data_IF_789319480771
#
_entry.id   IF_789319480771
#
_cell.length_a   1.000
_cell.length_b   1.000
_cell.length_c   1.000
_cell.angle_alpha   90.00
_cell.angle_beta   90.00
_cell.angle_gamma   90.00
#
_symmetry.space_group_name_H-M   'P 1'
#
loop_
_entity.id
_entity.type
_entity.pdbx_description
1 polymer ?
#
# COMPACT_ATOMS: atom_id res chain seq x y z
N UNK A 1 -15.14 -50.41 -20.85
CA UNK A 1 -14.22 -49.55 -21.84
C UNK A 1 -15.03 -48.06 -21.05
N UNK A 2 -15.17 -47.67 -20.16
CA UNK A 2 -16.52 -46.14 -19.96
C UNK A 2 -15.44 -45.87 -18.53
N UNK A 3 -14.48 -45.92 -18.12
CA UNK A 3 -13.78 -44.78 -16.85
C UNK A 3 -12.83 -44.62 -17.02
N UNK A 4 -12.28 -43.93 -17.91
CA UNK A 4 -11.05 -42.88 -18.32
C UNK A 4 -11.08 -41.11 -19.26
N UNK A 5 -12.34 -40.78 -18.38
CA UNK A 5 -12.91 -39.39 -19.54
C UNK A 5 -13.12 -38.24 -18.02
N UNK A 6 -12.56 -38.45 -16.84
CA UNK A 6 -12.88 -37.72 -15.78
C UNK A 6 -11.62 -37.03 -14.70
N UNK A 7 -10.48 -37.01 -15.60
CA UNK A 7 -9.41 -36.60 -14.89
C UNK A 7 -8.81 -35.01 -15.74
N UNK A 8 -9.17 -34.88 -16.92
CA UNK A 8 -8.98 -34.03 -17.87
C UNK A 8 -9.54 -32.54 -17.22
N UNK A 9 -10.23 -32.08 -16.68
CA UNK A 9 -10.62 -30.95 -16.13
C UNK A 9 -10.96 -30.57 -14.05
N UNK A 10 -9.40 -30.55 -14.00
CA UNK A 10 -9.01 -30.20 -12.19
C UNK A 10 -8.11 -29.23 -12.35
N UNK A 11 -7.76 -28.52 -13.73
CA UNK A 11 -6.94 -27.28 -13.82
C UNK A 11 -7.38 -26.16 -14.18
N UNK A 12 -8.50 -26.00 -13.19
CA UNK A 12 -9.41 -24.60 -13.26
C UNK A 12 -9.03 -23.83 -12.08
N UNK A 13 -7.83 -23.00 -12.39
CA UNK A 13 -7.71 -22.01 -11.65
C UNK A 13 -7.48 -21.80 -9.83
N UNK A 14 -6.36 -22.08 -9.73
CA UNK A 14 -6.03 -21.37 -8.59
C UNK A 14 -5.25 -19.84 -8.78
N UNK A 15 -6.58 -19.12 -8.64
CA UNK A 15 -6.30 -17.73 -8.89
C UNK A 15 -5.56 -17.34 -7.23
N UNK A 16 -4.90 -16.86 -7.84
CA UNK A 16 -3.63 -16.49 -6.38
C UNK A 16 -4.76 -15.87 -5.34
N UNK A 17 -4.93 -16.32 -3.86
CA UNK A 17 -5.54 -15.21 -2.67
C UNK A 17 -5.14 -14.33 -2.57
N UNK A 18 -5.35 -13.18 -3.37
CA UNK A 18 -4.51 -12.02 -2.68
C UNK A 18 -5.11 -11.78 -1.23
N UNK A 19 -4.26 -11.70 -0.08
CA UNK A 19 -4.76 -11.29 1.04
C UNK A 19 -5.20 -9.73 0.98
N UNK A 20 -5.81 -9.53 2.18
CA UNK A 20 -6.42 -7.99 2.29
C UNK A 20 -5.29 -6.99 2.64
N UNK A 21 -5.67 -5.69 1.10
CA UNK A 21 -4.52 -4.56 1.31
C UNK A 21 -3.96 -5.09 -0.19
N UNK A 22 -3.65 -6.11 -0.76
CA UNK A 22 -2.95 -6.10 -1.68
C UNK A 22 -3.21 -5.31 -3.12
N UNK A 23 -4.89 -5.52 -3.38
CA UNK A 23 -5.28 -4.92 -4.80
C UNK A 23 -5.34 -3.71 -4.74
N UNK A 24 -5.13 -2.56 -3.84
CA UNK A 24 -4.77 -1.28 -3.83
C UNK A 24 -3.56 -0.90 -4.20
N UNK A 25 -2.50 -1.37 -3.57
CA UNK A 25 -0.87 -1.30 -3.76
C UNK A 25 -0.40 -1.58 -5.29
N UNK A 26 -1.00 -2.79 -5.37
CA UNK A 26 -0.54 -3.07 -7.26
C UNK A 26 -1.20 -1.58 -8.22
N UNK A 27 -2.83 -1.57 -8.02
CA UNK A 27 -3.45 -0.35 -8.49
C UNK A 27 -2.39 0.89 -8.34
N UNK A 28 -2.01 1.32 -7.07
CA UNK A 28 -1.77 2.60 -7.25
C UNK A 28 -0.23 2.11 -8.22
N UNK A 29 0.58 1.48 -7.74
CA UNK A 29 1.82 1.30 -8.25
C UNK A 29 1.43 1.08 -9.76
N UNK A 30 0.75 0.38 -10.45
CA UNK A 30 0.14 0.18 -11.78
C UNK A 30 0.18 1.66 -12.58
N UNK A 31 -1.17 2.33 -11.75
CA UNK A 31 -1.46 3.90 -12.16
C UNK A 31 -0.54 4.67 -12.56
N UNK A 32 0.97 5.09 -11.34
CA UNK A 32 1.89 5.50 -10.89
C UNK A 32 2.28 5.91 -12.44
N UNK A 33 2.74 4.55 -12.97
CA UNK A 33 3.75 4.31 -14.18
C UNK A 33 3.43 5.53 -15.14
N UNK A 34 1.69 5.50 -15.77
CA UNK A 34 1.42 6.32 -16.63
C UNK A 34 0.97 7.75 -16.88
N UNK A 35 2.01 8.48 -15.47
CA UNK A 35 2.15 10.08 -15.27
C UNK A 35 3.50 10.46 -15.30
N UNK A 36 4.36 9.13 -15.45
CA UNK A 36 5.38 9.40 -15.57
C UNK A 36 5.82 9.95 -17.29
N UNK A 37 7.11 11.04 -17.19
CA UNK A 37 7.39 11.31 -18.54
C UNK A 37 7.85 10.46 -19.43
N UNK A 38 8.02 11.12 -21.01
CA UNK A 38 8.63 10.02 -22.13
C UNK A 38 9.56 9.00 -21.82
N UNK A 39 10.49 9.91 -21.40
CA UNK A 39 12.26 9.07 -21.00
C UNK A 39 12.01 8.60 -19.59
N UNK A 40 10.79 8.39 -18.68
CA UNK A 40 10.61 7.50 -17.57
C UNK A 40 10.15 6.33 -17.74
N UNK A 41 9.00 6.36 -19.14
CA UNK A 41 8.24 5.27 -19.70
C UNK A 41 8.90 4.13 -20.40
N UNK A 42 9.94 4.67 -20.54
CA UNK A 42 10.87 3.52 -21.48
C UNK A 42 11.37 2.57 -20.10
N UNK A 43 11.67 2.95 -19.58
CA UNK A 43 11.88 1.74 -18.20
C UNK A 43 10.96 0.90 -17.63
N UNK A 44 10.09 2.00 -16.87
CA UNK A 44 9.19 1.71 -16.03
C UNK A 44 7.19 1.18 -16.72
N UNK A 45 7.30 1.49 -18.53
CA UNK A 45 6.30 0.93 -18.87
C UNK A 45 6.49 -0.98 -19.45
N UNK A 46 7.50 -1.02 -19.95
CA UNK A 46 8.09 -2.29 -19.74
C UNK A 46 8.46 -2.81 -18.86
N UNK A 47 8.78 -2.58 -17.35
CA UNK A 47 8.66 -3.79 -15.83
C UNK A 47 7.21 -2.71 -14.81
N UNK A 48 5.95 -2.71 -15.91
CA UNK A 48 4.88 -1.84 -15.67
C UNK A 48 4.03 -3.61 -14.19
N UNK A 49 4.31 -4.88 -14.94
CA UNK A 49 3.89 -5.88 -14.48
C UNK A 49 4.73 -6.70 -13.15
N UNK A 50 5.87 -5.90 -13.15
CA UNK A 50 7.08 -6.17 -11.68
C UNK A 50 6.70 -5.32 -10.75
N UNK A 51 6.30 -3.82 -11.65
CA UNK A 51 6.24 -2.55 -9.84
C UNK A 51 5.07 -3.15 -9.64
N UNK A 52 4.01 -3.51 -10.47
CA UNK A 52 2.75 -3.85 -9.78
C UNK A 52 2.57 -5.03 -8.70
N UNK A 53 3.48 -6.11 -9.46
CA UNK A 53 3.35 -7.19 -8.19
C UNK A 53 3.89 -7.67 -7.40
N UNK A 54 5.02 -6.73 -7.16
CA UNK A 54 6.00 -6.44 -5.93
C UNK A 54 5.64 -5.29 -5.16
N UNK A 55 4.41 -4.74 -5.67
CA UNK A 55 4.29 -3.44 -4.55
C UNK A 55 3.61 -3.67 -3.21
N UNK A 56 3.68 -4.99 -3.41
CA UNK A 56 3.03 -5.81 -2.06
C UNK A 56 3.98 -6.76 -0.94
N UNK A 57 5.19 -6.12 -1.62
CA UNK A 57 6.59 -7.62 -0.97
C UNK A 57 6.89 -6.89 0.35
N UNK A 58 6.43 -5.30 0.41
CA UNK A 58 6.86 -5.00 2.17
C UNK A 58 5.77 -5.09 3.28
N UNK A 59 4.67 -5.77 2.92
CA UNK A 59 3.58 -6.44 3.55
C UNK A 59 4.29 -7.96 4.00
N UNK A 60 4.65 -8.90 2.70
CA UNK A 60 5.43 -9.72 3.10
C UNK A 60 6.08 -9.85 3.87
N UNK A 61 6.76 -9.07 3.63
CA UNK A 61 8.51 -8.90 4.20
C UNK A 61 7.89 -8.44 6.36
N UNK A 62 6.82 -8.15 6.05
CA UNK A 62 6.28 -7.75 7.72
C UNK A 62 6.24 -9.34 8.75
N UNK A 63 6.05 -10.21 8.01
CA UNK A 63 6.50 -11.91 8.98
C UNK A 63 7.81 -12.31 8.41
N UNK A 64 8.49 -11.71 8.44
CA UNK A 64 9.77 -12.50 8.00
C UNK A 64 11.09 -11.22 8.29
N UNK A 65 10.99 -10.15 8.30
CA UNK A 65 12.03 -9.08 8.76
C UNK A 65 11.81 -8.54 9.62
N UNK A 66 12.88 -8.26 10.71
CA UNK A 66 12.46 -7.50 12.05
C UNK A 66 12.38 -6.33 11.59
N UNK A 67 11.42 -5.77 12.40
CA UNK A 67 11.15 -4.21 12.26
C UNK A 67 10.99 -3.43 10.71
N UNK A 68 10.39 -4.38 9.76
CA UNK A 68 9.24 -4.04 8.80
C UNK A 68 8.10 -3.95 9.55
N UNK A 69 7.25 -4.15 10.47
CA UNK A 69 6.24 -3.80 10.64
C UNK A 69 6.06 -2.01 11.12
N UNK A 70 7.06 -1.99 11.51
CA UNK A 70 7.11 0.05 12.06
C UNK A 70 6.72 0.33 10.65
N UNK A 71 7.38 0.12 9.60
CA UNK A 71 7.50 0.85 8.23
C UNK A 71 6.62 1.18 7.62
N UNK A 72 4.79 0.67 7.88
CA UNK A 72 3.76 0.32 7.56
C UNK A 72 3.35 1.72 7.75
N UNK A 73 3.60 2.30 9.20
CA UNK A 73 2.39 2.77 9.77
C UNK A 73 2.97 4.15 10.88
N UNK A 74 2.06 4.72 11.10
CA UNK A 74 2.46 5.98 12.59
C UNK A 74 1.60 6.17 13.25
N UNK A 75 1.29 5.58 14.70
CA UNK A 75 0.50 5.64 15.79
C UNK A 75 0.72 7.22 16.11
N UNK A 76 0.21 8.24 15.23
CA UNK A 76 0.60 9.35 15.77
C UNK A 76 -0.05 10.14 16.49
N UNK A 77 -1.37 9.76 16.93
CA UNK A 77 -1.93 9.82 18.31
C UNK A 77 -1.56 9.69 19.24
N UNK A 78 -0.25 8.84 19.63
CA UNK A 78 0.37 8.33 20.52
C UNK A 78 1.39 9.62 20.88
N UNK A 79 1.60 10.66 19.85
CA UNK A 79 2.58 11.87 20.64
C UNK A 79 1.98 13.15 20.89
N UNK A 80 0.41 13.34 20.58
CA UNK A 80 0.18 14.42 21.20
C UNK A 80 -1.47 14.57 20.46
N UNK A 81 -2.33 15.90 20.23
CA UNK A 81 -2.97 16.09 19.31
C UNK A 81 -2.74 16.68 18.22
N UNK A 82 -3.89 16.79 17.45
CA UNK A 82 -3.53 17.59 15.50
C UNK A 82 -3.49 19.17 15.83
N UNK A 83 -2.16 19.36 15.40
CA UNK A 83 -1.52 18.78 14.39
C UNK A 83 -0.12 18.43 14.76
N UNK A 84 -0.15 17.72 15.86
CA UNK A 84 0.91 16.88 16.62
C UNK A 84 2.63 17.45 16.76
N UNK A 85 2.74 18.95 16.61
CA UNK A 85 3.34 19.79 16.76
C UNK A 85 4.33 19.05 17.98
N UNK A 86 4.62 18.00 19.15
CA UNK A 86 4.86 17.59 20.01
C UNK A 86 5.84 17.10 19.55
N UNK A 87 5.74 15.88 17.78
CA UNK A 87 6.67 15.09 16.98
C UNK A 87 7.22 15.83 16.36
N UNK A 88 8.88 15.93 16.43
CA UNK A 88 9.71 16.54 15.27
C UNK A 88 9.65 15.68 14.01
N UNK A 89 9.42 16.50 13.23
CA UNK A 89 9.35 16.02 11.66
C UNK A 89 10.78 15.18 11.24
N UNK A 90 12.03 15.87 11.79
CA UNK A 90 13.40 15.03 11.64
C UNK A 90 13.72 13.96 12.34
N UNK A 91 14.05 13.25 12.03
CA UNK A 91 13.93 11.68 12.73
C UNK A 91 15.31 11.98 13.53
N UNK A 92 16.32 12.68 13.83
CA UNK A 92 17.41 12.78 14.78
C UNK A 92 16.49 13.57 15.89
N UNK A 93 16.15 14.78 15.68
CA UNK A 93 15.20 15.06 17.13
C UNK A 93 14.18 14.56 17.67
N UNK A 94 13.54 12.98 16.80
CA UNK A 94 12.22 12.45 16.99
C UNK A 94 13.25 11.63 17.85
N UNK A 95 14.43 10.74 17.27
CA UNK A 95 14.72 9.86 18.45
C UNK A 95 15.82 10.47 19.29
N UNK A 96 16.10 11.38 19.66
CA UNK A 96 16.69 12.17 20.75
C UNK A 96 15.59 12.26 22.03
N UNK A 97 14.27 13.09 21.31
CA UNK A 97 13.78 13.29 22.49
C UNK A 97 12.36 11.80 22.84
N UNK A 98 12.04 10.94 21.64
CA UNK A 98 11.09 9.40 22.08
C UNK A 98 12.01 8.36 22.18
N UNK A 99 13.60 8.26 21.89
CA UNK A 99 14.21 6.93 21.70
C UNK A 99 14.03 6.16 20.34
N UNK A 100 14.55 5.18 20.45
CA UNK A 100 14.67 3.95 19.00
C UNK A 100 13.20 3.31 19.60
N UNK A 101 13.18 2.52 20.68
CA UNK A 101 12.19 1.90 20.68
C UNK A 101 10.64 2.58 20.61
N UNK A 102 10.48 3.36 21.19
CA UNK A 102 9.34 4.47 21.21
C UNK A 102 8.63 4.65 19.55
N UNK A 103 9.82 4.78 19.03
CA UNK A 103 9.51 5.21 17.98
C UNK A 103 9.41 3.79 16.95
N UNK A 104 10.06 2.68 17.10
CA UNK A 104 9.88 1.07 16.31
C UNK A 104 8.34 0.82 16.85
N UNK A 105 8.01 0.96 18.11
CA UNK A 105 6.92 0.94 18.46
C UNK A 105 5.53 1.25 18.36
N UNK A 106 5.73 2.74 17.64
CA UNK A 106 4.43 3.63 17.24
C UNK A 106 4.69 3.59 15.74
N UNK A 107 5.50 3.03 14.73
CA UNK A 107 5.43 3.42 13.45
C UNK A 107 6.83 4.45 12.69
N UNK A 108 6.70 4.21 11.94
CA UNK A 108 8.12 5.62 11.04
C UNK A 108 8.28 5.36 9.60
N UNK A 109 6.51 5.42 8.94
CA UNK A 109 6.68 5.57 7.85
C UNK A 109 6.80 6.59 6.96
N UNK A 110 6.49 7.83 7.81
CA UNK A 110 7.41 8.81 7.10
C UNK A 110 8.32 9.10 6.85
N UNK A 111 9.39 8.57 7.85
CA UNK A 111 10.87 8.68 8.02
C UNK A 111 11.55 7.92 7.04
N UNK A 112 10.71 6.45 6.88
CA UNK A 112 11.28 5.47 6.08
C UNK A 112 10.99 5.84 4.60
N UNK A 113 10.04 6.23 4.12
CA UNK A 113 9.38 6.82 2.79
C UNK A 113 10.94 7.85 1.73
N UNK A 114 11.24 8.76 3.50
CA UNK A 114 12.67 9.65 3.07
C UNK A 114 13.92 8.52 2.87
N UNK A 115 13.84 8.05 3.87
CA UNK A 115 15.09 6.90 3.28
C UNK A 115 14.93 5.72 2.05
N UNK A 116 13.27 5.61 1.69
CA UNK A 116 13.86 5.21 0.34
C UNK A 116 14.09 5.80 -0.64
N UNK A 117 13.35 6.97 -0.63
CA UNK A 117 13.78 8.28 -1.57
C UNK A 117 15.15 8.70 -2.16
N UNK A 118 16.07 8.20 -0.62
CA UNK A 118 17.57 8.48 -1.14
C UNK A 118 17.91 7.20 -1.52
N UNK A 119 17.30 6.24 -0.94
CA UNK A 119 18.22 4.39 -2.21
C UNK A 119 17.68 4.61 -3.25
N UNK A 120 16.61 5.11 -3.50
CA UNK A 120 16.07 5.08 -5.00
C UNK A 120 16.88 6.22 -5.88
N UNK A 121 17.27 7.33 -5.23
CA UNK A 121 17.78 8.12 -6.21
C UNK A 121 19.39 7.90 -5.74
N UNK A 122 20.20 7.02 -5.04
CA UNK A 122 21.40 6.51 -5.58
C UNK A 122 21.23 5.10 -6.38
N UNK A 123 20.42 4.24 -6.29
CA UNK A 123 20.33 3.38 -7.40
C UNK A 123 20.05 4.26 -8.91
N UNK A 124 19.71 4.99 -9.23
CA UNK A 124 19.30 6.06 -10.78
C UNK A 124 20.57 6.42 -10.60
N UNK A 125 21.49 7.44 -9.80
CA UNK A 125 23.18 7.55 -9.81
C UNK A 125 23.29 6.24 -10.23
N UNK A 126 23.42 5.00 -9.72
CA UNK A 126 24.67 4.35 -9.96
C UNK A 126 23.87 3.49 -11.32
N UNK A 127 23.37 4.00 -12.13
CA UNK A 127 22.35 3.09 -13.37
C UNK A 127 21.90 1.62 -13.04
N UNK A 128 21.33 1.36 -11.98
CA UNK A 128 21.16 -0.16 -11.42
C UNK A 128 19.90 -0.25 -11.51
N UNK A 129 19.49 -1.19 -12.43
CA UNK A 129 17.75 -1.57 -13.05
C UNK A 129 17.45 -1.86 -12.21
N UNK A 130 17.95 -3.16 -11.77
CA UNK A 130 17.05 -4.15 -10.73
C UNK A 130 16.91 -3.18 -9.39
N UNK A 131 18.30 -2.22 -8.82
CA UNK A 131 17.29 -1.70 -7.81
C UNK A 131 16.61 -0.78 -8.04
N UNK A 132 16.50 0.17 -9.06
CA UNK A 132 15.78 1.14 -9.44
C UNK A 132 13.87 0.44 -9.07
N UNK A 133 13.87 -0.97 -9.79
CA UNK A 133 12.79 -1.45 -9.97
C UNK A 133 12.12 -1.66 -8.40
N UNK A 134 13.30 -2.90 -8.19
CA UNK A 134 12.73 -3.00 -6.32
C UNK A 134 12.18 -2.06 -5.49
N UNK A 135 13.43 -1.12 -5.51
CA UNK A 135 13.05 0.20 -4.45
C UNK A 135 12.21 1.29 -5.08
N UNK A 136 11.41 1.00 -6.50
CA UNK A 136 10.10 1.91 -7.03
C UNK A 136 8.85 0.98 -6.35
N UNK A 137 8.80 -0.28 -6.53
CA UNK A 137 7.83 -1.23 -5.66
C UNK A 137 7.69 -0.78 -4.74
N UNK A 138 8.66 -0.97 -3.52
CA UNK A 138 8.99 -1.05 -2.18
C UNK A 138 8.39 0.73 -1.83
N UNK A 139 8.76 1.69 -2.33
CA UNK A 139 8.68 2.90 -1.57
C UNK A 139 7.00 3.19 -1.92
N UNK A 140 6.27 3.01 -2.92
CA UNK A 140 5.49 2.97 -3.93
C UNK A 140 4.57 2.59 -2.80
N UNK A 141 4.75 1.46 -2.12
CA UNK A 141 3.88 1.00 -1.30
C UNK A 141 3.75 1.72 0.04
N UNK A 142 5.14 2.28 0.87
CA UNK A 142 5.21 2.80 1.87
C UNK A 142 4.23 4.54 2.05
N UNK A 143 4.25 5.09 0.46
CA UNK A 143 4.08 6.16 0.06
C UNK A 143 2.27 5.82 0.04
N UNK A 144 1.67 4.71 -0.37
CA UNK A 144 0.14 4.13 -0.46
C UNK A 144 -0.13 4.16 1.13
N UNK A 145 0.19 3.70 2.07
CA UNK A 145 0.22 3.05 3.21
C UNK A 145 0.09 4.67 3.96
N UNK A 146 1.05 5.57 4.10
CA UNK A 146 0.60 7.02 4.27
C UNK A 146 -0.36 7.61 4.10
N UNK A 147 -1.18 7.48 2.94
CA UNK A 147 -2.45 8.04 2.32
C UNK A 147 -3.48 7.10 3.44
N UNK A 148 -3.05 5.91 3.86
CA UNK A 148 -4.63 5.52 4.53
C UNK A 148 -4.73 6.20 6.13
N UNK A 149 -5.99 6.46 6.28
CA UNK A 149 -6.11 6.78 7.41
C UNK A 149 -5.85 6.37 8.90
N UNK A 150 -6.30 4.82 8.44
CA UNK A 150 -6.01 3.54 9.85
C UNK A 150 -4.39 3.24 9.90
N UNK A 151 -3.25 3.52 9.08
CA UNK A 151 -2.17 3.35 8.89
C UNK A 151 -1.78 4.89 10.01
N UNK A 152 -2.34 5.70 10.02
CA UNK A 152 -2.04 7.09 11.31
C UNK A 152 -2.98 7.36 12.60
N UNK A 153 -3.39 6.12 13.06
CA UNK A 153 -3.73 6.54 14.25
C UNK A 153 -3.57 4.91 14.73
N UNK A 154 -3.56 4.84 16.45
CA UNK A 154 -3.18 3.65 17.14
C UNK A 154 -4.57 2.82 16.75
N UNK A 155 -6.16 3.24 16.60
CA UNK A 155 -7.02 2.82 16.38
C UNK A 155 -7.21 1.43 14.58
N UNK A 156 -6.27 1.29 14.28
CA UNK A 156 -6.08 0.69 13.22
C UNK A 156 -6.94 -0.05 12.69
N UNK A 157 -7.63 -1.16 13.29
CA UNK A 157 -8.35 -2.67 13.26
C UNK A 157 -9.72 -2.00 14.13
N UNK A 158 -10.00 -0.52 14.17
CA UNK A 158 -11.77 -0.83 14.91
C UNK A 158 -11.43 -1.27 16.01
N UNK A 159 -10.39 -1.72 17.24
CA UNK A 159 -10.33 -2.44 17.84
C UNK A 159 -10.52 -1.43 19.49
N UNK A 160 -10.66 0.22 19.27
CA UNK A 160 -10.67 0.65 20.31
C UNK A 160 -11.74 1.35 20.47
N UNK A 161 -12.71 1.36 19.45
CA UNK A 161 -14.07 1.33 18.91
C UNK A 161 -15.32 0.52 18.71
N UNK A 162 -14.84 -0.91 19.03
CA UNK A 162 -15.31 -1.92 18.56
C UNK A 162 -15.65 -1.67 16.74
N UNK A 163 -14.97 -1.82 16.19
CA UNK A 163 -15.45 -1.85 14.27
C UNK A 163 -14.00 -2.60 13.77
N UNK A 164 -14.00 -3.56 14.60
CA UNK A 164 -13.16 -4.68 14.17
C UNK A 164 -13.38 -5.39 12.30
N UNK A 165 -12.25 -4.93 11.99
CA UNK A 165 -11.95 -5.41 10.89
C UNK A 165 -12.79 -3.95 9.46
N UNK A 166 -12.59 -2.89 10.41
CA UNK A 166 -12.83 -1.89 9.42
C UNK A 166 -11.72 -1.52 8.58
N UNK A 167 -10.17 -2.18 9.06
CA UNK A 167 -8.95 -1.98 8.22
C UNK A 167 -9.20 -2.15 6.66
N UNK A 168 -9.73 -3.89 6.58
CA UNK A 168 -9.85 -4.86 5.62
C UNK A 168 -10.77 -4.23 5.11
N UNK A 169 -11.60 -3.66 5.72
CA UNK A 169 -13.26 -2.76 4.90
C UNK A 169 -12.45 -1.84 4.03
N UNK A 170 -11.88 -1.09 4.65
CA UNK A 170 -11.43 0.59 3.85
C UNK A 170 -10.32 0.21 2.80
N UNK A 171 -9.72 -0.86 2.98
CA UNK A 171 -8.57 -0.89 2.19
C UNK A 171 -7.86 -1.91 1.06
N UNK A 172 -9.38 -2.90 1.10
CA UNK A 172 -9.82 -3.93 -0.18
C UNK A 172 -10.89 -4.33 -0.51
N UNK A 173 -11.68 -4.06 0.58
CA UNK A 173 -13.24 -4.81 0.30
C UNK A 173 -13.82 -3.21 -0.43
N UNK A 174 -13.95 -2.03 -0.45
CA UNK A 174 -14.13 -1.37 -0.89
C UNK A 174 -13.73 -1.28 -2.53
N UNK A 175 -12.16 -1.12 -2.44
CA UNK A 175 -11.51 -0.83 -3.91
C UNK A 175 -11.40 -1.99 -4.92
N UNK A 176 -11.54 -3.25 -4.39
CA UNK A 176 -11.73 -4.51 -4.91
C UNK A 176 -13.31 -4.58 -5.73
N UNK A 177 -14.38 -3.94 -4.97
CA UNK A 177 -16.13 -3.38 -5.60
C UNK A 177 -16.23 -2.57 -6.54
N UNK A 178 -15.19 -1.13 -6.00
CA UNK A 178 -15.32 -0.60 -6.78
C UNK A 178 -14.06 0.14 -8.04
N UNK A 179 -13.25 -0.30 -7.91
CA UNK A 179 -12.12 0.67 -8.67
C UNK A 179 -12.33 0.65 -10.06
N UNK A 180 -12.30 -0.83 -10.33
CA UNK A 180 -12.56 -1.27 -11.83
C UNK A 180 -13.71 -0.38 -12.62
N UNK A 181 -14.77 -0.42 -11.97
CA UNK A 181 -15.71 -0.34 -12.65
C UNK A 181 -16.45 1.22 -12.12
N UNK A 182 -16.11 2.38 -11.29
CA UNK A 182 -16.40 3.28 -10.66
C UNK A 182 -15.64 4.09 -10.85
N UNK A 183 -14.11 3.93 -10.92
CA UNK A 183 -13.19 5.08 -10.36
C UNK A 183 -12.54 5.61 -11.62
N UNK A 184 -11.75 6.87 -11.71
CA UNK A 184 -11.04 6.70 -12.95
C UNK A 184 -9.33 7.34 -12.19
N UNK A 185 -8.63 7.00 -12.72
CA UNK A 185 -7.21 7.12 -12.00
C UNK A 185 -6.06 7.68 -13.19
N UNK A 186 -6.80 7.95 -14.04
CA UNK A 186 -5.61 9.27 -15.39
C UNK A 186 -5.93 10.26 -15.01
N UNK A 187 -5.34 10.63 -13.90
CA UNK A 187 -5.27 12.15 -13.43
C UNK A 187 -3.80 13.26 -13.30
N UNK A 188 -3.22 12.95 -14.45
CA UNK A 188 -2.31 14.15 -14.57
C UNK A 188 -0.78 13.19 -15.15
N UNK A 189 0.08 13.97 -14.78
CA UNK A 189 1.37 14.26 -15.20
C UNK A 189 1.98 14.33 -13.55
N UNK A 190 3.28 13.20 -13.35
CA UNK A 190 4.75 13.31 -12.29
C UNK A 190 4.75 14.57 -12.08
N UNK A 191 4.76 15.27 -10.68
CA UNK A 191 5.61 16.41 -10.38
C UNK A 191 6.96 16.35 -9.83
N UNK A 192 7.36 17.46 -9.62
CA UNK A 192 8.88 17.55 -8.35
C UNK A 192 8.59 17.96 -7.75
N UNK A 193 9.13 17.33 -6.83
CA UNK A 193 8.53 17.37 -5.20
C UNK A 193 10.14 18.17 -4.52
N UNK A 194 9.87 19.29 -4.19
CA UNK A 194 10.92 20.33 -3.95
C UNK A 194 11.32 19.99 -2.43
N UNK A 195 10.46 19.62 -1.94
CA UNK A 195 10.61 19.54 -0.46
C UNK A 195 9.64 17.50 0.11
N UNK A 196 10.32 16.86 -0.34
CA UNK A 196 9.54 15.32 -0.20
C UNK A 196 9.50 15.55 1.43
N UNK A 197 10.05 15.93 2.10
CA UNK A 197 9.17 16.28 3.81
C UNK A 197 8.43 16.26 4.04
N UNK A 198 8.45 17.50 3.72
CA UNK A 198 7.34 18.73 4.04
C UNK A 198 5.94 17.78 3.51
N UNK A 199 6.30 17.31 2.01
CA UNK A 199 4.97 16.95 1.48
C UNK A 199 4.72 15.46 2.19
N UNK A 200 5.16 14.33 2.97
CA UNK A 200 5.09 12.86 3.44
C UNK A 200 4.28 13.56 4.54
N UNK A 201 4.66 14.33 5.05
CA UNK A 201 4.39 14.83 6.51
C UNK A 201 3.05 15.80 6.02
N UNK A 202 2.53 16.21 5.24
CA UNK A 202 1.04 16.58 4.83
C UNK A 202 0.41 15.70 4.83
N UNK A 203 0.71 14.75 3.94
CA UNK A 203 -0.30 13.27 3.69
C UNK A 203 -0.67 12.81 5.18
N UNK A 204 0.55 12.49 5.96
CA UNK A 204 0.33 12.05 7.06
C UNK A 204 -0.70 12.70 7.96
N UNK A 205 -0.30 14.15 8.26
CA UNK A 205 -1.22 15.50 8.63
C UNK A 205 -2.90 15.06 8.14
N UNK A 206 -3.21 14.85 6.69
CA UNK A 206 -4.12 14.76 5.96
C UNK A 206 -5.16 13.27 6.53
N UNK A 207 -3.91 11.92 6.27
CA UNK A 207 -4.33 10.78 6.98
C UNK A 207 -5.31 10.62 8.22
N UNK A 208 -4.13 11.66 9.18
CA UNK A 208 -4.68 11.67 10.47
C UNK A 208 -6.32 12.56 10.82
N UNK A 209 -6.06 13.55 10.34
CA UNK A 209 -7.24 14.12 10.19
C UNK A 209 -8.57 13.56 9.56
N UNK A 210 -8.64 12.18 8.87
CA UNK A 210 -9.56 11.64 8.24
C UNK A 210 -9.75 10.55 8.71
N UNK A 211 -9.02 9.76 9.81
CA UNK A 211 -9.03 8.73 10.47
C UNK A 211 -10.43 8.64 11.50
N UNK A 212 -10.55 10.11 12.30
CA UNK A 212 -11.79 10.48 12.36
C UNK A 212 -13.31 10.25 12.01
N UNK A 213 -12.95 10.58 10.52
CA UNK A 213 -14.19 10.80 9.63
C UNK A 213 -14.42 8.82 9.16
N UNK A 214 -13.42 8.60 9.10
CA UNK A 214 -13.37 6.88 8.77
C UNK A 214 -14.10 6.43 9.87
N UNK A 215 -13.92 6.43 11.16
CA UNK A 215 -14.32 5.45 12.18
C UNK A 215 -15.95 5.77 12.95
N UNK A 216 -15.99 7.18 12.92
CA UNK A 216 -17.18 8.16 12.99
C UNK A 216 -18.21 7.57 12.42
N UNK A 217 -18.28 8.03 10.75
CA UNK A 217 -19.14 7.18 9.41
C UNK A 217 -19.52 6.26 10.10
N UNK A 218 -18.58 5.01 10.02
CA UNK A 218 -18.96 3.73 10.03
C UNK A 218 -19.68 3.11 11.13
N UNK A 219 -19.45 4.02 12.08
CA UNK A 219 -20.08 3.66 13.18
C UNK A 219 -21.51 4.34 13.02
N UNK A 220 -21.84 5.44 12.77
CA UNK A 220 -22.89 6.65 12.68
C UNK A 220 -23.77 5.18 11.33
N UNK A 221 -23.76 4.65 10.69
CA UNK A 221 -23.56 3.71 9.31
C UNK A 221 -24.17 2.48 9.98
N UNK A 222 -23.22 2.05 10.70
CA UNK A 222 -24.11 0.87 11.82
C UNK A 222 -25.15 1.33 12.16
N UNK A 223 -25.60 2.00 12.42
CA UNK A 223 -26.73 2.32 13.34
C UNK A 223 -27.80 2.50 12.51
N UNK A 224 -27.91 2.77 10.86
CA UNK A 224 -28.74 2.65 9.96
C UNK A 224 -29.08 1.14 9.27
N UNK A 225 -28.09 0.39 9.59
CA UNK A 225 -27.95 -1.06 8.92
C UNK A 225 -28.43 -1.80 10.03
N UNK A 226 -29.55 -3.08 9.81
CA UNK A 226 -29.54 -3.84 10.88
C UNK A 226 -28.43 -5.20 10.52
N UNK A 227 -27.65 -5.79 11.30
CA UNK A 227 -26.65 -7.21 10.60
C UNK A 227 -26.41 -7.78 10.11
N UNK A 228 -27.84 -7.94 9.93
CA UNK A 228 -27.77 -8.93 7.79
C UNK A 228 -27.77 -8.15 6.80
N UNK A 229 -28.26 -6.64 6.91
CA UNK A 229 -27.60 -6.02 5.90
C UNK A 229 -26.47 -5.41 5.51
N UNK A 230 -25.84 -5.17 6.90
CA UNK A 230 -23.88 -4.87 6.80
C UNK A 230 -23.56 -5.74 6.80
N UNK A 231 -23.52 -7.21 6.32
CA UNK A 231 -22.77 -8.26 6.28
C UNK A 231 -23.08 -9.32 5.20
N UNK A 232 -22.42 -9.80 4.51
CA UNK A 232 -23.07 -10.72 3.74
C UNK A 232 -22.16 -11.87 3.11
N UNK A 233 -22.61 -13.42 2.68
CA UNK A 233 -21.56 -13.79 2.31
C UNK A 233 -21.61 -14.15 0.78
N UNK A 234 -20.08 -14.00 0.41
CA UNK A 234 -19.51 -13.85 -0.54
C UNK A 234 -18.81 -14.87 -0.96
N UNK A 235 -18.63 -15.27 -2.12
CA UNK A 235 -17.83 -16.85 -2.60
C UNK A 235 -16.53 -15.87 -3.04
N UNK A 236 -15.36 -16.24 -2.00
CA UNK A 236 -13.98 -15.79 -2.42
C UNK A 236 -13.06 -17.23 -2.51
N UNK A 237 -12.53 -17.20 -3.83
CA UNK A 237 -11.74 -18.40 -3.59
C UNK A 237 -12.23 -20.02 -3.22
N UNK A 238 -13.92 -19.76 -3.77
CA UNK A 238 -14.29 -21.06 -3.36
C UNK A 238 -14.95 -21.30 -2.26
N UNK A 239 -14.67 -20.41 -1.21
CA UNK A 239 -15.11 -20.27 -0.43
C UNK A 239 -16.41 -19.57 -0.14
N UNK A 240 -17.32 -19.72 1.34
CA UNK A 240 -18.25 -18.30 1.54
C UNK A 240 -17.71 -17.92 2.73
N UNK A 241 -17.22 -16.48 2.48
CA UNK A 241 -16.79 -15.47 3.20
C UNK A 241 -17.33 -14.60 3.96
N UNK A 242 -17.60 -14.43 5.18
CA UNK A 242 -18.90 -13.33 5.68
C UNK A 242 -17.78 -11.71 5.47
N UNK A 243 -18.71 -11.21 5.28
CA UNK A 243 -17.96 -9.55 4.82
C UNK A 243 -19.03 -8.48 4.66
N UNK A 244 -18.49 -7.23 4.41
CA UNK A 244 -19.23 -5.79 4.38
C UNK A 244 -19.88 -5.91 3.16
N UNK A 245 -21.20 -6.45 3.19
CA UNK A 245 -22.13 -6.35 1.83
C UNK A 245 -22.03 -4.98 0.87
N UNK A 246 -22.27 -5.39 0.19
CA UNK A 246 -22.41 -4.54 -1.36
C UNK A 246 -23.19 -3.28 -1.30
N UNK A 247 -24.41 -3.09 -0.62
CA UNK A 247 -25.20 -2.28 -0.22
C UNK A 247 -24.28 -1.19 0.97
N UNK A 248 -23.86 -2.02 1.87
CA UNK A 248 -23.20 -1.12 2.99
C UNK A 248 -22.04 -0.58 2.67
N UNK A 249 -21.07 -1.03 1.71
CA UNK A 249 -19.81 -0.77 0.59
C UNK A 249 -20.41 0.84 0.05
N UNK A 250 -21.49 0.66 -0.75
CA UNK A 250 -21.75 1.60 -1.41
C UNK A 250 -22.29 3.01 -0.87
N UNK A 251 -23.05 2.55 0.76
CA UNK A 251 -23.08 4.00 1.37
C UNK A 251 -21.94 4.05 2.30
N UNK A 252 -20.96 3.57 2.99
CA UNK A 252 -20.33 4.06 3.23
C UNK A 252 -19.46 4.75 2.33
N UNK A 253 -18.99 4.56 1.54
CA UNK A 253 -18.40 5.29 0.60
C UNK A 253 -18.90 6.50 -0.07
N UNK A 254 -20.03 6.78 0.11
CA UNK A 254 -21.22 7.74 -0.63
C UNK A 254 -21.32 8.89 0.38
N UNK A 255 -21.09 8.47 1.93
CA UNK A 255 -20.93 9.21 2.84
C UNK A 255 -19.51 9.83 3.41
N UNK A 256 -18.40 9.05 3.07
CA UNK A 256 -17.04 9.37 2.71
C UNK A 256 -16.77 10.18 1.74
N UNK A 257 -18.00 10.66 1.36
CA UNK A 257 -17.80 11.44 -0.01
C UNK A 257 -16.48 10.64 -1.47
N UNK A 258 -16.73 9.24 -1.40
CA UNK A 258 -15.66 8.75 -2.09
C UNK A 258 -14.53 9.18 -1.94
N UNK A 259 -14.03 8.89 -0.35
CA UNK A 259 -12.63 9.18 0.34
C UNK A 259 -11.46 8.03 -0.14
N UNK A 260 -11.34 7.03 -0.50
CA UNK A 260 -11.24 5.88 -0.87
C UNK A 260 -10.80 6.30 -1.95
N UNK A 261 -11.04 6.44 -3.06
CA UNK A 261 -10.94 6.78 -4.33
C UNK A 261 -9.98 8.03 -4.26
N UNK A 262 -10.31 9.32 -3.49
CA UNK A 262 -9.39 10.63 -3.83
C UNK A 262 -8.02 10.40 -3.19
N UNK A 263 -8.31 9.62 -1.95
CA UNK A 263 -6.66 9.01 -1.59
C UNK A 263 -5.91 8.00 -1.92
N UNK A 264 -6.52 7.01 -3.13
CA UNK A 264 -5.75 6.25 -4.16
C UNK A 264 -4.94 6.79 -5.07
N UNK A 265 -6.23 8.07 -5.45
CA UNK A 265 -5.80 8.97 -6.68
C UNK A 265 -4.40 10.03 -5.93
N UNK A 266 -4.92 10.31 -5.18
CA UNK A 266 -3.29 11.34 -4.21
C UNK A 266 -2.21 10.14 -3.93
N UNK A 267 -2.33 9.07 -3.71
CA UNK A 267 -1.25 7.89 -3.96
C UNK A 267 -0.55 7.79 -5.06
N UNK A 268 -1.28 7.52 -5.98
CA UNK A 268 -1.09 7.11 -7.37
C UNK A 268 0.13 8.88 -7.65
N UNK A 269 -0.59 10.09 -7.70
CA UNK A 269 0.13 11.23 -7.43
C UNK A 269 1.57 10.92 -7.13
N UNK A 270 1.37 11.00 -5.76
CA UNK A 270 2.57 10.76 -5.12
C UNK A 270 3.58 9.99 -5.48
N UNK A 271 3.16 8.54 -5.53
CA UNK A 271 4.12 7.63 -6.00
C UNK A 271 4.89 8.24 -7.13
N UNK A 272 4.37 8.55 -8.45
CA UNK A 272 4.91 8.55 -9.52
C UNK A 272 5.56 10.09 -9.65
N UNK A 273 5.20 11.05 -8.54
CA UNK A 273 5.94 12.13 -8.31
C UNK A 273 7.41 11.95 -7.61
N UNK A 274 7.46 11.13 -6.42
CA UNK A 274 8.43 10.15 -5.88
C UNK A 274 9.43 9.73 -6.82
N UNK A 275 8.99 8.70 -7.64
CA UNK A 275 9.88 8.42 -9.12
C UNK A 275 10.65 9.31 -9.64
N UNK A 276 9.77 10.13 -10.02
CA UNK A 276 10.26 11.24 -10.55
C UNK A 276 11.13 11.99 -9.97
N UNK A 277 10.93 12.31 -9.03
CA UNK A 277 12.08 13.12 -8.06
C UNK A 277 13.33 12.33 -7.70
N UNK A 278 13.32 11.14 -7.43
CA UNK A 278 14.67 10.43 -7.41
C UNK A 278 15.52 10.61 -8.55
N UNK A 279 14.92 10.37 -9.98
CA UNK A 279 15.59 10.46 -11.16
C UNK A 279 15.93 11.78 -11.43
N UNK A 280 15.11 13.02 -11.15
CA UNK A 280 15.76 14.48 -11.28
C UNK A 280 16.90 14.21 -10.62
N UNK A 281 16.33 14.15 -9.10
CA UNK A 281 17.63 14.22 -8.10
C UNK A 281 19.16 13.17 -8.39
N UNK A 282 19.13 12.17 -9.51
CA UNK A 282 19.85 11.51 -9.86
C UNK A 282 20.80 12.27 -10.67
N UNK A 283 20.09 13.59 -11.36
CA UNK A 283 20.48 13.61 -12.46
C UNK A 283 20.14 13.22 -14.06
N UNK A 284 18.77 12.96 -13.79
CA UNK A 284 18.19 12.73 -14.94
C UNK A 284 18.87 11.45 -15.84
N UNK A 285 19.58 10.45 -15.34
CA UNK A 285 20.26 9.48 -16.21
C UNK A 285 19.50 8.70 -17.61
N UNK A 286 20.21 8.52 -18.69
CA UNK A 286 19.28 7.91 -19.65
C UNK A 286 19.01 7.04 -19.69
N UNK A 287 17.64 6.45 -19.51
CA UNK A 287 16.93 5.05 -18.90
C UNK A 287 17.07 4.14 -20.40
N UNK A 288 17.31 4.50 -21.45
CA UNK A 288 17.42 3.61 -22.31
C UNK A 288 18.87 2.73 -22.63
N UNK A 289 19.84 2.94 -21.53
CA UNK A 289 20.30 2.25 -21.12
C UNK A 289 20.17 1.11 -20.57
N UNK A 290 19.47 1.05 -19.83
CA UNK A 290 19.03 0.39 -18.83
C UNK A 290 17.97 -0.53 -18.97
N UNK A 291 17.47 -0.81 -20.57
CA UNK A 291 16.34 -1.43 -20.91
C UNK A 291 16.80 -3.16 -20.95
N UNK A 292 18.04 -3.84 -20.72
CA UNK A 292 18.50 -5.35 -20.95
C UNK A 292 19.18 -5.86 -19.52
N UNK A 293 18.82 -5.00 -18.35
CA UNK A 293 19.82 -5.84 -17.56
C UNK A 293 18.12 -6.73 -16.75
N UNK A 294 18.31 -8.13 -16.91
CA UNK A 294 17.43 -9.59 -16.24
C UNK A 294 17.79 -9.34 -14.65
N UNK A 295 16.37 -9.55 -14.28
CA UNK A 295 17.01 -9.70 -12.75
C UNK A 295 17.95 -11.52 -12.74
N UNK A 296 18.85 -11.16 -12.15
CA UNK A 296 19.44 -12.35 -11.80
C UNK A 296 19.07 -13.46 -10.97
N UNK A 297 19.78 -14.99 -11.38
CA UNK A 297 18.77 -16.22 -10.48
C UNK A 297 18.96 -15.74 -8.88
N UNK A 298 19.50 -15.13 -8.23
CA UNK A 298 19.65 -14.64 -7.31
C UNK A 298 18.60 -13.51 -6.71
N UNK A 299 18.35 -12.70 -7.80
CA UNK A 299 17.10 -11.89 -7.85
C UNK A 299 15.90 -12.78 -7.58
N UNK A 300 15.87 -13.62 -8.35
CA UNK A 300 14.91 -14.65 -8.83
C UNK A 300 14.39 -15.00 -7.25
N UNK A 301 15.54 -15.81 -6.94
CA UNK A 301 16.16 -16.97 -5.76
C UNK A 301 14.94 -15.72 -4.55
N UNK A 302 15.31 -15.01 -4.10
CA UNK A 302 15.19 -13.93 -3.44
C UNK A 302 13.62 -13.95 -3.14
N UNK A 303 12.94 -13.43 -4.45
CA UNK A 303 11.81 -13.20 -4.29
C UNK A 303 11.09 -14.37 -4.36
N UNK A 304 11.31 -15.82 -4.49
CA UNK A 304 10.60 -16.83 -4.51
C UNK A 304 10.62 -17.22 -2.99
N UNK A 305 11.93 -16.90 -2.32
CA UNK A 305 11.99 -17.23 -0.92
C UNK A 305 10.94 -16.13 -0.28
N UNK A 306 10.85 -15.07 -0.15
CA UNK A 306 9.85 -14.26 0.28
C UNK A 306 8.97 -15.03 0.17
N UNK A 307 8.22 -15.17 -1.03
CA UNK A 307 7.27 -15.46 -1.23
C UNK A 307 7.06 -17.06 -0.89
N UNK A 308 7.64 -18.22 -0.80
CA UNK A 308 7.50 -19.12 0.18
C UNK A 308 7.63 -18.94 1.41
N UNK A 309 8.31 -17.93 2.24
CA UNK A 309 7.91 -17.47 3.79
C UNK A 309 6.53 -17.03 3.87
N UNK A 310 6.09 -16.24 3.29
CA UNK A 310 4.62 -15.44 3.08
C UNK A 310 3.57 -16.69 3.20
N UNK A 311 3.79 -17.65 2.14
CA UNK A 311 2.88 -18.85 2.11
C UNK A 311 2.97 -19.95 3.14
N UNK A 312 3.91 -20.22 3.54
CA UNK A 312 4.25 -20.99 4.81
C UNK A 312 3.50 -20.43 5.61
N UNK A 313 3.82 -18.80 6.39
CA UNK A 313 2.90 -18.09 7.88
C UNK A 313 1.68 -18.27 7.69
N UNK A 314 1.14 -18.02 6.47
CA UNK A 314 -0.56 -17.67 6.08
C UNK A 314 -1.11 -19.27 6.51
N UNK A 315 -0.50 -20.42 5.95
CA UNK A 315 -0.74 -21.63 6.05
C UNK A 315 -0.48 -22.24 7.41
N UNK A 316 0.16 -21.67 8.56
CA UNK A 316 -0.16 -21.60 9.82
C UNK A 316 -0.83 -20.70 10.51
N UNK A 317 -1.95 -20.26 10.11
CA UNK A 317 -3.26 -19.33 10.85
C UNK A 317 -2.30 -17.97 11.34
N UNK A 318 -1.11 -17.98 11.60
CA UNK A 318 -0.85 -16.51 11.76
C UNK A 318 -1.23 -15.11 11.45
N UNK A 319 -2.58 -15.19 10.81
CA UNK A 319 -2.81 -13.77 10.38
C UNK A 319 -3.28 -12.59 11.95
N UNK A 320 -2.36 -11.90 11.94
CA UNK A 320 -2.02 -10.94 13.75
C UNK A 320 -2.94 -9.60 12.89
N UNK A 321 -4.43 -9.57 13.40
CA UNK A 321 -4.94 -8.17 13.21
C UNK A 321 -4.44 -7.63 14.14
#
# INVERSE_FOLDING_TARGET
>A
MKKLLLITVWLLCIQPSFPWGFYAHKQINYYAVFMLPPEMLVLYKTNIQFLSDHAVDPDKRRYAVAGEGARHYIDIDHYGVYPFDSLPRNWHKALEKYGRDTLQKYGIVPWHIQTMLFRLTAAFKEKDQVRILKLSADIGHYIGDAHVPLHVCSNHNGQLTNQHGIHAFWESRIPELLAASSWDFMIGKAEYISNPVSFTWKRVLESAAAADSVLRIEKELTTRFSGDQKYSFEPRNGQAIRQYSTRYCLAYNQELNNMIERRMRQSIAAVASFWYTAWVNAGQPDLKQLINKNFSEQDRREFDKLNAAWLSRQANGKDCD
#
